data_IF_570779613758
#
_entry.id   IF_570779613758
#
_cell.length_a   1.000
_cell.length_b   1.000
_cell.length_c   1.000
_cell.angle_alpha   90.00
_cell.angle_beta   90.00
_cell.angle_gamma   90.00
#
_symmetry.space_group_name_H-M   'P 1'
#
loop_
_entity.id
_entity.type
_entity.pdbx_description
1 polymer ?
#
# COMPACT_ATOMS: atom_id res chain seq x y z
N UNK A 1 9.86 6.48 -4.55
CA UNK A 1 10.45 6.24 -5.66
C UNK A 1 10.49 7.42 -6.87
N UNK A 2 9.43 7.34 -6.96
CA UNK A 2 9.19 8.37 -7.93
C UNK A 2 9.19 9.85 -8.13
N UNK A 3 9.43 10.09 -6.73
CA UNK A 3 10.05 11.21 -6.18
C UNK A 3 11.99 11.30 -6.52
N UNK A 4 11.81 12.27 -7.83
CA UNK A 4 13.49 12.59 -7.68
C UNK A 4 14.50 12.67 -6.89
N UNK A 5 14.40 12.56 -5.59
CA UNK A 5 15.15 13.13 -4.62
C UNK A 5 15.14 11.70 -4.08
N UNK A 6 14.20 10.54 -3.88
CA UNK A 6 14.59 9.59 -3.60
C UNK A 6 15.13 8.44 -4.78
N UNK A 7 15.59 8.97 -5.85
CA UNK A 7 16.14 7.99 -6.85
C UNK A 7 17.36 8.27 -6.55
N UNK A 8 17.63 9.86 -6.19
CA UNK A 8 19.27 10.09 -6.43
C UNK A 8 20.05 9.51 -5.25
N UNK A 9 18.98 9.01 -3.74
CA UNK A 9 19.63 8.43 -2.98
C UNK A 9 20.55 7.32 -3.37
N UNK A 10 21.83 7.54 -2.21
CA UNK A 10 22.49 6.17 -2.33
C UNK A 10 22.19 5.06 -1.29
N UNK A 11 22.90 4.27 -1.29
CA UNK A 11 22.46 3.00 0.21
C UNK A 11 22.77 3.82 1.19
N UNK A 12 23.62 4.43 1.31
CA UNK A 12 23.63 4.91 2.88
C UNK A 12 22.54 5.95 3.45
N UNK A 13 22.64 6.55 2.31
CA UNK A 13 20.73 7.80 2.38
C UNK A 13 19.74 6.81 2.49
N UNK A 14 19.28 5.64 1.91
CA UNK A 14 18.37 5.12 2.27
C UNK A 14 17.91 4.50 3.76
N UNK A 15 19.39 3.63 4.06
CA UNK A 15 19.61 3.35 5.61
C UNK A 15 19.39 4.55 6.77
N UNK A 16 19.67 6.05 6.31
CA UNK A 16 19.84 6.73 7.13
C UNK A 16 18.25 7.50 7.19
N UNK A 17 17.70 7.49 6.19
CA UNK A 17 16.32 7.49 6.35
C UNK A 17 15.13 6.72 6.57
N UNK A 18 15.98 5.54 7.24
CA UNK A 18 14.96 4.26 8.25
C UNK A 18 15.26 4.87 9.44
N UNK A 19 16.54 4.98 9.83
CA UNK A 19 17.18 5.44 10.99
C UNK A 19 16.15 6.80 11.66
N UNK A 20 16.32 7.92 10.96
CA UNK A 20 15.13 8.56 10.77
C UNK A 20 13.74 8.97 11.41
N UNK A 21 13.32 7.85 10.92
CA UNK A 21 12.09 7.20 11.00
C UNK A 21 11.67 6.84 12.09
N UNK A 22 12.62 5.77 12.38
CA UNK A 22 13.03 5.04 13.58
C UNK A 22 12.89 5.98 14.74
N UNK A 23 13.71 7.36 14.97
CA UNK A 23 14.03 8.06 15.90
C UNK A 23 12.78 8.93 16.33
N UNK A 24 11.72 8.60 15.34
CA UNK A 24 10.62 9.48 15.20
C UNK A 24 9.42 8.43 15.81
N UNK A 25 9.94 7.53 16.31
CA UNK A 25 9.30 6.34 16.76
C UNK A 25 7.86 5.63 16.21
N UNK A 26 8.23 5.79 14.67
CA UNK A 26 7.60 5.24 13.95
C UNK A 26 7.96 3.49 13.62
N UNK A 27 6.92 2.70 13.53
CA UNK A 27 7.12 1.30 13.71
C UNK A 27 6.74 0.60 12.02
N UNK A 28 6.19 1.63 11.55
CA UNK A 28 5.60 0.58 9.82
C UNK A 28 6.70 1.80 8.84
N UNK A 29 6.58 1.09 7.54
CA UNK A 29 6.87 1.47 6.80
C UNK A 29 5.89 1.52 5.54
N UNK A 30 5.40 1.80 4.67
CA UNK A 30 4.46 1.81 3.29
C UNK A 30 5.52 2.35 2.51
N UNK A 31 6.01 0.66 1.50
CA UNK A 31 6.60 0.80 0.37
C UNK A 31 5.65 1.51 -0.65
N UNK A 32 5.58 2.83 -1.41
CA UNK A 32 4.21 2.67 -2.00
C UNK A 32 4.09 1.78 -3.07
N UNK A 33 5.10 2.10 -4.17
CA UNK A 33 4.98 1.56 -5.45
C UNK A 33 6.38 0.64 -5.41
N UNK A 34 6.12 -0.45 -6.32
CA UNK A 34 8.11 -1.39 -6.77
C UNK A 34 7.80 -1.40 -8.09
N UNK A 35 7.10 -1.00 -9.23
CA UNK A 35 6.48 -0.36 -10.46
C UNK A 35 5.64 0.78 -10.73
N UNK A 36 6.04 1.49 -11.51
CA UNK A 36 5.23 2.31 -12.21
C UNK A 36 4.99 2.54 -13.63
N UNK A 37 3.35 2.52 -13.98
CA UNK A 37 2.86 2.36 -15.15
C UNK A 37 2.66 3.47 -16.31
N UNK A 38 3.53 4.13 -16.59
CA UNK A 38 3.07 5.46 -17.49
C UNK A 38 2.61 5.12 -18.72
N UNK A 39 1.52 6.03 -19.65
CA UNK A 39 1.09 5.82 -20.87
C UNK A 39 2.27 4.99 -21.99
N UNK A 40 3.32 6.06 -22.08
CA UNK A 40 4.32 5.95 -22.88
C UNK A 40 5.12 4.96 -22.66
N UNK A 41 5.55 4.57 -20.99
CA UNK A 41 6.55 3.46 -20.25
C UNK A 41 6.40 2.78 -19.20
N UNK A 42 6.85 1.95 -18.82
CA UNK A 42 6.95 1.32 -17.30
C UNK A 42 8.13 1.00 -17.12
N UNK A 43 8.30 1.41 -15.41
CA UNK A 43 9.64 0.88 -14.91
C UNK A 43 9.51 0.12 -13.17
N UNK A 44 10.17 -0.41 -13.17
CA UNK A 44 10.31 -1.65 -11.75
C UNK A 44 11.42 -0.66 -10.80
N UNK A 45 11.16 -0.76 -10.15
CA UNK A 45 12.25 -0.65 -8.65
C UNK A 45 13.44 -1.48 -8.22
N UNK A 46 12.91 -2.79 -9.01
CA UNK A 46 13.39 -4.03 -8.13
C UNK A 46 14.01 -4.31 -10.01
N UNK A 47 15.07 -5.47 -9.73
CA UNK A 47 15.59 -6.09 -10.93
C UNK A 47 14.68 -6.81 -11.38
N UNK A 48 13.89 -7.05 -12.47
CA UNK A 48 12.93 -7.91 -12.67
C UNK A 48 12.72 -8.51 -14.45
N UNK A 49 11.94 -9.23 -14.52
CA UNK A 49 11.84 -9.04 -16.24
C UNK A 49 10.69 -8.35 -16.45
N UNK A 50 9.66 -8.43 -15.55
CA UNK A 50 8.17 -7.28 -16.16
C UNK A 50 8.47 -6.15 -16.84
N UNK A 51 9.42 -5.13 -16.05
CA UNK A 51 9.37 -3.62 -16.46
C UNK A 51 11.00 -3.78 -16.45
N UNK A 52 11.84 -2.79 -17.21
CA UNK A 52 13.04 -2.39 -17.58
C UNK A 52 12.90 -1.67 -15.78
N UNK A 53 14.39 -1.89 -15.38
CA UNK A 53 15.02 -1.50 -13.97
C UNK A 53 14.92 0.26 -13.72
N UNK A 54 14.36 1.17 -13.36
CA UNK A 54 14.36 2.39 -13.40
C UNK A 54 15.68 3.21 -13.71
N UNK A 55 15.94 4.14 -14.28
CA UNK A 55 16.83 4.92 -14.53
C UNK A 55 17.80 5.79 -13.59
N UNK A 56 18.57 6.08 -13.38
CA UNK A 56 19.19 7.06 -12.61
C UNK A 56 18.94 6.75 -10.86
N UNK A 57 18.95 5.46 -10.71
CA UNK A 57 18.82 5.22 -9.28
C UNK A 57 20.56 5.48 -8.88
N UNK A 58 20.47 6.03 -7.64
CA UNK A 58 21.79 6.58 -6.68
C UNK A 58 22.01 4.94 -5.90
N UNK A 59 21.23 4.40 -6.00
CA UNK A 59 21.36 2.63 -5.43
C UNK A 59 21.13 1.55 -6.10
N UNK A 60 21.82 0.46 -5.97
CA UNK A 60 21.55 -0.42 -7.08
C UNK A 60 20.71 -1.09 -6.67
N UNK A 61 20.07 -1.20 -5.08
CA UNK A 61 19.23 -2.22 -4.78
C UNK A 61 18.61 -0.99 -3.71
N UNK A 62 17.78 -0.50 -3.97
CA UNK A 62 17.18 0.68 -2.77
C UNK A 62 16.46 -0.21 -1.71
N UNK A 63 15.55 -1.36 -2.19
CA UNK A 63 14.74 -2.03 -1.55
C UNK A 63 15.17 -2.74 -0.71
N UNK A 64 16.20 -3.44 -0.99
CA UNK A 64 17.00 -4.44 -0.22
C UNK A 64 18.04 -3.46 1.12
N UNK A 65 18.26 -2.30 0.80
CA UNK A 65 18.67 -1.16 1.66
C UNK A 65 18.10 -0.71 2.96
N UNK A 66 16.54 -0.49 2.37
CA UNK A 66 15.51 -0.83 3.52
C UNK A 66 15.23 -1.48 4.28
N UNK A 67 15.06 -2.62 3.62
CA UNK A 67 14.48 -3.88 4.26
C UNK A 67 15.58 -4.24 5.71
N UNK A 68 16.89 -4.20 5.36
CA UNK A 68 17.88 -4.62 5.88
C UNK A 68 17.99 -4.01 6.95
N UNK A 69 17.72 -2.53 6.99
CA UNK A 69 18.10 -1.12 7.85
C UNK A 69 16.81 -1.28 8.70
N UNK A 70 15.29 -1.21 8.40
CA UNK A 70 13.98 -1.37 8.85
C UNK A 70 14.66 -2.93 9.45
N UNK A 71 14.98 -4.20 9.14
CA UNK A 71 15.37 -5.17 10.11
C UNK A 71 16.25 -4.69 11.80
N UNK A 72 17.13 -4.04 10.66
CA UNK A 72 17.84 -3.67 12.02
C UNK A 72 17.34 -2.81 13.55
N UNK A 73 16.40 -1.69 12.82
CA UNK A 73 15.56 -1.12 13.78
C UNK A 73 14.55 -1.37 14.52
N UNK A 74 14.03 -2.88 14.26
CA UNK A 74 13.08 -3.61 14.46
C UNK A 74 11.85 -3.25 13.73
N UNK A 75 11.91 -2.31 12.55
CA UNK A 75 10.75 -1.94 12.12
C UNK A 75 10.10 -2.53 10.76
N UNK A 76 8.42 -2.62 10.63
CA UNK A 76 7.98 -3.31 9.72
C UNK A 76 7.68 -2.83 7.99
N UNK A 77 7.79 -3.82 7.26
CA UNK A 77 7.22 -2.94 6.01
C UNK A 77 6.17 -3.67 5.33
N UNK A 78 5.73 -2.96 4.48
CA UNK A 78 4.89 -3.67 4.04
C UNK A 78 5.09 -3.00 2.12
N UNK A 79 4.86 -4.18 1.50
CA UNK A 79 5.83 -4.48 0.59
C UNK A 79 4.62 -3.97 -0.42
N UNK A 80 4.47 -3.05 -1.92
CA UNK A 80 3.71 -2.66 -2.75
C UNK A 80 3.71 -3.81 -3.67
N UNK A 81 2.44 -3.82 -4.21
CA UNK A 81 2.58 -5.01 -4.85
C UNK A 81 2.08 -3.93 -6.51
N UNK A 82 2.44 -3.20 -6.93
CA UNK A 82 2.42 -2.32 -7.88
C UNK A 82 3.24 -1.12 -8.17
N UNK A 83 2.79 -0.11 -8.92
CA UNK A 83 1.31 -0.63 -10.42
C UNK A 83 2.36 -1.23 -11.54
N UNK A 84 0.98 -2.36 -12.01
CA UNK A 84 1.55 -2.88 -13.42
C UNK A 84 0.55 -2.82 -14.31
N UNK A 85 -0.26 -1.89 -14.07
CA UNK A 85 -1.06 -1.26 -15.34
C UNK A 85 -1.45 0.52 -15.08
N UNK A 86 -1.51 1.15 -15.95
CA UNK A 86 -1.57 2.38 -15.58
C UNK A 86 -1.68 2.95 -14.24
N UNK A 87 -1.26 3.67 -13.61
CA UNK A 87 -1.60 4.72 -12.15
C UNK A 87 -2.64 5.38 -11.94
N UNK A 88 -3.12 5.69 -13.34
CA UNK A 88 -4.35 6.68 -12.90
C UNK A 88 -6.08 5.58 -13.78
N UNK A 89 -5.52 4.20 -13.79
CA UNK A 89 -6.53 3.62 -14.24
C UNK A 89 -6.90 2.94 -13.33
N UNK A 90 -6.80 3.08 -12.25
CA UNK A 90 -7.13 2.33 -10.75
C UNK A 90 -8.02 1.04 -10.69
N UNK A 91 -9.47 1.75 -11.30
CA UNK A 91 -10.59 0.30 -11.56
C UNK A 91 -10.47 -0.29 -12.55
N UNK A 92 -9.64 -0.07 -13.51
CA UNK A 92 -9.58 -0.94 -15.01
C UNK A 92 -8.22 -2.10 -14.22
N UNK A 93 -7.20 -1.32 -13.43
CA UNK A 93 -6.22 -2.29 -12.88
C UNK A 93 -6.66 -3.66 -12.06
N UNK A 94 -7.74 -3.09 -11.23
CA UNK A 94 -8.12 -3.99 -10.50
C UNK A 94 -9.19 -5.02 -11.07
N UNK A 95 -9.53 -4.91 -12.25
CA UNK A 95 -10.54 -5.89 -13.13
C UNK A 95 -9.75 -6.87 -14.15
N UNK A 96 -8.00 -5.79 -14.24
CA UNK A 96 -7.20 -6.69 -15.69
C UNK A 96 -6.95 -7.76 -15.30
N UNK A 97 -7.04 -9.00 -15.28
CA UNK A 97 -6.37 -10.52 -15.76
C UNK A 97 -4.95 -10.04 -16.08
N UNK A 98 -4.24 -9.35 -16.91
CA UNK A 98 -3.11 -9.12 -17.34
C UNK A 98 -2.23 -7.85 -16.58
N UNK A 99 -2.52 -7.22 -15.88
CA UNK A 99 -2.06 -6.57 -14.47
C UNK A 99 -1.92 -7.29 -13.48
N UNK A 100 -3.06 -7.97 -13.16
CA UNK A 100 -3.28 -9.36 -11.97
C UNK A 100 -2.18 -10.19 -12.02
N UNK A 101 -1.71 -11.17 -13.38
CA UNK A 101 -0.97 -11.73 -13.60
C UNK A 101 0.80 -11.54 -13.74
N UNK A 102 0.75 -9.96 -13.74
CA UNK A 102 2.27 -8.86 -13.62
C UNK A 102 2.38 -8.89 -12.04
N UNK A 103 1.44 -8.33 -11.48
CA UNK A 103 1.06 -8.02 -9.88
C UNK A 103 1.47 -9.41 -9.42
N UNK A 104 1.12 -11.05 -9.71
CA UNK A 104 0.93 -12.40 -8.98
C UNK A 104 2.85 -12.61 -9.33
N UNK A 105 3.46 -12.08 -10.29
CA UNK A 105 4.71 -12.69 -10.95
C UNK A 105 5.24 -12.06 -9.91
N UNK A 106 5.53 -10.38 -9.79
CA UNK A 106 6.15 -9.66 -9.21
C UNK A 106 6.03 -9.53 -7.55
N UNK A 107 5.05 -10.03 -7.03
CA UNK A 107 4.69 -10.91 -5.43
C UNK A 107 5.96 -12.19 -5.57
N UNK A 108 5.25 -12.64 -6.04
CA UNK A 108 6.99 -13.84 -6.24
C UNK A 108 7.88 -13.57 -5.63
N UNK A 109 8.30 -12.98 -7.20
CA UNK A 109 9.84 -12.56 -7.15
C UNK A 109 10.39 -11.35 -6.31
N UNK A 110 9.49 -10.31 -5.14
CA UNK A 110 9.61 -10.13 -3.97
C UNK A 110 9.70 -10.83 -3.45
N UNK A 111 8.97 -11.69 -2.94
CA UNK A 111 9.10 -12.43 -1.89
C UNK A 111 9.94 -13.44 -1.41
N UNK A 112 10.68 -13.74 -2.94
CA UNK A 112 11.81 -14.84 -3.00
C UNK A 112 12.89 -14.03 -2.26
N UNK A 113 12.71 -12.58 -3.13
CA UNK A 113 14.14 -12.37 -2.85
C UNK A 113 14.19 -11.18 -1.10
N UNK A 114 13.27 -10.73 -0.94
CA UNK A 114 12.90 -9.94 0.79
C UNK A 114 12.16 -10.10 1.28
N UNK A 115 11.36 -11.74 1.30
CA UNK A 115 10.60 -12.05 2.13
C UNK A 115 11.24 -12.71 3.42
N UNK A 116 12.36 -12.85 3.77
CA UNK A 116 13.55 -13.69 4.77
C UNK A 116 14.15 -12.44 5.93
N UNK A 117 13.47 -11.05 5.37
CA UNK A 117 14.21 -10.06 6.09
C UNK A 117 13.12 -10.35 7.57
N UNK A 118 13.54 -9.72 8.25
CA UNK A 118 12.47 -9.66 9.60
C UNK A 118 11.56 -8.39 9.47
N UNK A 119 12.07 -7.32 8.37
CA UNK A 119 10.91 -6.23 8.38
C UNK A 119 10.18 -6.71 7.55
N UNK A 120 10.29 -7.63 6.85
CA UNK A 120 9.28 -8.52 5.51
C UNK A 120 7.57 -8.30 6.30
N UNK A 121 6.64 -7.17 6.51
CA UNK A 121 5.64 -7.70 6.86
C UNK A 121 4.12 -8.29 6.65
N UNK A 122 4.18 -7.60 5.03
CA UNK A 122 3.24 -7.76 4.41
C UNK A 122 3.05 -6.99 3.13
N UNK A 123 1.93 -6.98 2.84
CA UNK A 123 1.53 -6.58 1.36
C UNK A 123 0.82 -5.07 1.22
N UNK A 124 1.13 -3.97 0.23
CA UNK A 124 0.32 -3.23 0.28
C UNK A 124 -0.12 -3.18 -1.11
N UNK A 125 -1.35 -2.82 -1.22
CA UNK A 125 -2.41 -2.70 -2.48
C UNK A 125 -2.62 -1.68 -3.45
N UNK A 126 -1.61 -1.12 -3.80
CA UNK A 126 -2.22 0.49 -4.26
C UNK A 126 -2.89 0.76 -5.35
N UNK A 127 -3.44 0.14 -5.80
CA UNK A 127 -4.90 0.48 -6.69
C UNK A 127 -6.19 0.57 -5.57
N UNK A 128 -6.17 2.10 -4.99
CA UNK A 128 -7.02 2.82 -4.14
C UNK A 128 -8.25 2.61 -4.63
N UNK A 129 -9.15 2.54 -4.40
CA UNK A 129 -10.81 3.07 -4.16
C UNK A 129 -11.29 3.82 -4.06
N UNK A 130 -11.64 4.94 -4.14
CA UNK A 130 -12.96 6.18 -4.12
C UNK A 130 -13.86 5.59 -3.84
N UNK A 131 -14.56 5.65 -2.08
CA UNK A 131 -15.42 5.36 -1.60
C UNK A 131 -16.48 6.25 -2.07
N UNK A 132 -17.72 5.82 -2.89
CA UNK A 132 -18.44 7.38 -2.83
C UNK A 132 -19.66 7.32 -2.01
N UNK A 133 -20.03 5.89 -1.17
CA UNK A 133 -21.13 5.89 0.04
C UNK A 133 -20.58 4.43 0.36
N UNK A 134 -19.86 3.21 -0.36
CA UNK A 134 -19.57 2.03 -0.06
C UNK A 134 -18.50 1.72 -0.72
N UNK A 135 -17.99 0.84 -0.36
CA UNK A 135 -16.49 0.18 -1.82
C UNK A 135 -17.40 -0.97 -2.79
N UNK A 136 -16.77 -0.17 -3.59
CA UNK A 136 -17.05 -0.93 -5.15
C UNK A 136 -16.83 -2.41 -5.24
N UNK A 137 -18.19 -3.33 -5.41
CA UNK A 137 -17.70 -4.89 -5.31
C UNK A 137 -16.30 -4.88 -5.84
N UNK A 138 -16.13 -4.35 -7.28
CA UNK A 138 -14.73 -4.89 -7.84
C UNK A 138 -13.43 -4.53 -6.96
N UNK A 139 -13.30 -3.67 -6.02
CA UNK A 139 -12.41 -3.03 -4.83
C UNK A 139 -12.31 -4.89 -3.83
N UNK A 140 -13.55 -5.03 -3.89
CA UNK A 140 -13.39 -6.54 -2.49
C UNK A 140 -13.25 -7.32 -3.13
N UNK A 141 -13.45 -7.68 -4.74
CA UNK A 141 -13.01 -8.77 -5.26
C UNK A 141 -11.54 -8.75 -5.76
N UNK A 142 -10.74 -7.56 -6.11
CA UNK A 142 -9.52 -7.37 -6.16
C UNK A 142 -8.55 -7.77 -4.87
N UNK A 143 -8.78 -6.88 -3.78
CA UNK A 143 -8.45 -7.41 -2.33
C UNK A 143 -8.51 -8.73 -2.46
N UNK A 144 -9.64 -9.24 -2.15
CA UNK A 144 -9.50 -10.74 -1.51
C UNK A 144 -9.11 -11.71 -2.98
N UNK A 145 -8.93 -11.44 -3.95
CA UNK A 145 -8.02 -12.27 -5.17
C UNK A 145 -6.18 -12.12 -4.88
N UNK A 146 -5.79 -10.79 -4.67
CA UNK A 146 -4.38 -10.20 -4.56
C UNK A 146 -4.07 -11.12 -2.82
N UNK A 147 -4.92 -10.96 -2.05
CA UNK A 147 -4.87 -11.48 -0.35
C UNK A 147 -4.49 -12.96 -0.37
N UNK A 148 -5.78 -13.88 -1.15
CA UNK A 148 -5.69 -15.34 -0.96
C UNK A 148 -4.17 -15.27 -2.02
N UNK A 149 -3.47 -14.70 -3.02
CA UNK A 149 -2.51 -15.35 -3.50
C UNK A 149 -1.23 -14.58 -2.94
N UNK A 150 -1.07 -13.73 -2.28
CA UNK A 150 -0.22 -12.63 -1.49
C UNK A 150 0.02 -13.49 0.44
N UNK A 151 -1.10 -14.65 0.36
CA UNK A 151 -0.82 -15.26 1.79
C UNK A 151 -0.75 -16.51 1.49
N UNK A 152 -0.51 -17.13 0.09
CA UNK A 152 -0.10 -18.35 -0.03
C UNK A 152 1.74 -18.62 -0.27
N UNK A 153 1.94 -16.70 -0.44
CA UNK A 153 3.49 -16.69 -0.56
C UNK A 153 4.62 -17.46 1.22
N UNK A 154 3.43 -16.85 2.06
CA UNK A 154 4.04 -16.97 3.26
C UNK A 154 2.99 -16.84 4.41
N UNK A 155 3.44 -17.17 5.44
CA UNK A 155 2.44 -17.29 6.89
C UNK A 155 2.91 -16.08 7.72
N UNK A 156 1.57 -15.97 7.69
CA UNK A 156 1.53 -14.48 8.63
C UNK A 156 1.75 -12.80 8.01
N UNK A 157 1.73 -13.32 6.76
CA UNK A 157 1.40 -11.79 5.48
C UNK A 157 0.71 -11.35 5.84
N UNK A 158 1.04 -10.06 6.12
CA UNK A 158 -0.67 -8.92 6.66
C UNK A 158 -0.71 -8.28 5.52
N UNK A 159 -2.21 -7.74 5.49
CA UNK A 159 -2.53 -6.64 4.17
C UNK A 159 -2.65 -5.49 4.35
N UNK A 160 -2.52 -4.46 4.02
CA UNK A 160 -2.53 -3.19 4.67
C UNK A 160 -3.25 -2.51 2.80
N UNK A 161 -4.82 -1.69 3.00
CA UNK A 161 -5.14 -1.01 1.85
C UNK A 161 -5.27 0.31 2.31
N UNK A 162 -5.39 0.96 1.58
CA UNK A 162 -5.46 2.94 2.43
C UNK A 162 -6.71 3.62 1.22
N UNK A 163 -7.69 3.39 1.42
CA UNK A 163 -8.86 3.60 0.22
C UNK A 163 -9.04 5.53 0.84
N UNK A 164 -9.68 5.87 -0.24
CA UNK A 164 -10.00 7.47 -0.40
C UNK A 164 -11.41 7.68 -0.35
N UNK A 165 -12.00 8.81 -0.56
CA UNK A 165 -13.22 9.10 -0.19
C UNK A 165 -14.45 9.35 1.54
N UNK A 166 -13.43 9.34 2.31
CA UNK A 166 -13.80 8.99 3.81
C UNK A 166 -14.70 10.11 4.24
N UNK A 167 -14.74 11.02 3.77
CA UNK A 167 -15.98 12.21 3.77
C UNK A 167 -17.47 11.66 2.72
N UNK A 168 -17.45 10.83 2.14
CA UNK A 168 -18.41 10.47 1.06
C UNK A 168 -19.33 8.93 2.04
N UNK A 169 -18.12 8.44 2.65
CA UNK A 169 -18.88 7.11 3.09
C UNK A 169 -20.21 7.00 4.13
N UNK A 170 -21.14 6.20 3.84
CA UNK A 170 -22.02 5.71 4.66
C UNK A 170 -21.43 4.65 5.65
N UNK A 171 -21.08 4.99 6.79
CA UNK A 171 -20.93 3.96 7.95
C UNK A 171 -22.12 3.41 8.22
N UNK A 172 -22.59 2.52 8.04
CA UNK A 172 -23.70 1.94 8.35
C UNK A 172 -24.16 0.29 8.02
N UNK A 173 -24.90 -0.39 8.62
CA UNK A 173 -24.79 -1.50 8.45
C UNK A 173 -24.57 -2.49 7.43
N UNK A 174 -24.22 -1.79 6.25
CA UNK A 174 -24.26 -2.35 5.03
C UNK A 174 -22.65 -2.26 4.49
N UNK A 175 -22.43 -1.14 5.13
CA UNK A 175 -20.92 -1.21 5.31
C UNK A 175 -19.91 -2.06 6.59
N UNK A 176 -20.87 -2.04 7.41
CA UNK A 176 -20.23 -3.16 8.02
C UNK A 176 -20.07 -4.71 7.81
N UNK A 177 -21.36 -5.32 7.22
CA UNK A 177 -21.14 -6.02 6.33
C UNK A 177 -19.88 -6.47 4.68
N UNK A 178 -20.00 -5.24 4.25
CA UNK A 178 -18.34 -5.35 3.16
C UNK A 178 -17.22 -5.54 3.75
N UNK A 179 -17.16 -4.53 5.29
CA UNK A 179 -15.62 -5.32 6.16
C UNK A 179 -15.97 -6.34 6.56
N UNK A 180 -17.16 -6.91 6.72
CA UNK A 180 -16.76 -8.52 7.22
C UNK A 180 -16.43 -9.28 6.02
N UNK A 181 -16.16 -8.79 4.32
CA UNK A 181 -16.16 -9.66 3.41
C UNK A 181 -15.34 -9.25 2.86
N UNK A 182 -14.24 -8.27 3.13
CA UNK A 182 -13.20 -8.15 2.61
C UNK A 182 -11.58 -8.84 3.30
N UNK A 183 -10.82 -9.16 2.79
CA UNK A 183 -9.78 -10.14 3.36
C UNK A 183 -8.37 -8.74 3.48
N UNK A 184 -8.42 -7.99 4.24
CA UNK A 184 -7.67 -7.19 4.80
C UNK A 184 -7.13 -7.54 6.26
N UNK A 185 -5.92 -7.12 6.70
CA UNK A 185 -6.05 -7.12 8.24
C UNK A 185 -5.82 -5.29 8.56
N UNK A 186 -5.69 -4.53 7.75
CA UNK A 186 -5.58 -3.22 7.91
C UNK A 186 -5.95 -2.35 6.82
N UNK A 187 -6.66 -1.46 7.54
CA UNK A 187 -7.47 -0.54 6.19
C UNK A 187 -7.42 1.11 6.57
N UNK A 188 -6.33 1.60 6.04
CA UNK A 188 -5.95 3.04 6.25
C UNK A 188 -6.74 3.87 5.48
N UNK A 189 -7.37 4.70 5.90
CA UNK A 189 -8.75 5.39 5.41
C UNK A 189 -7.85 6.98 5.28
N UNK A 190 -7.89 7.33 4.29
CA UNK A 190 -7.20 8.90 3.50
C UNK A 190 -7.99 10.08 4.23
N UNK A 191 -7.55 10.83 5.00
CA UNK A 191 -8.31 11.92 6.12
C UNK A 191 -8.81 13.26 4.55
N UNK A 192 -7.87 12.91 3.25
CA UNK A 192 -8.20 13.90 2.41
C UNK A 192 -7.96 15.13 2.94
N UNK A 193 -7.07 15.56 3.70
CA UNK A 193 -7.35 16.96 4.15
C UNK A 193 -5.76 17.80 3.28
N UNK A 194 -4.71 17.30 2.85
CA UNK A 194 -3.78 17.79 2.21
C UNK A 194 -4.62 18.11 0.69
N UNK A 195 -4.95 16.92 0.06
CA UNK A 195 -6.03 17.44 -0.88
C UNK A 195 -7.21 18.33 -0.79
N UNK A 196 -7.45 18.88 0.14
CA UNK A 196 -8.29 19.63 -0.23
C UNK A 196 -9.72 19.25 -0.08
N UNK A 197 -10.60 18.08 0.23
CA UNK A 197 -11.54 17.20 -0.09
C UNK A 197 -12.36 17.61 1.41
N UNK A 198 -11.40 17.31 2.43
CA UNK A 198 -12.04 17.66 4.07
C UNK A 198 -11.50 18.33 4.77
N UNK A 199 -12.19 19.24 5.66
CA UNK A 199 -11.55 19.78 6.62
C UNK A 199 -11.30 19.53 7.91
N UNK A 200 -10.16 19.49 8.29
CA UNK A 200 -9.57 18.94 9.46
C UNK A 200 -10.45 18.84 10.91
N UNK A 201 -11.50 19.76 11.09
CA UNK A 201 -12.71 19.58 12.10
C UNK A 201 -13.34 18.80 12.14
N UNK A 202 -14.00 17.82 10.73
CA UNK A 202 -14.62 16.83 10.81
C UNK A 202 -14.06 15.70 10.38
N UNK A 203 -12.80 15.49 10.54
CA UNK A 203 -11.97 13.89 10.47
C UNK A 203 -12.34 13.03 11.60
N UNK A 204 -12.46 13.66 13.36
CA UNK A 204 -12.50 13.11 14.33
C UNK A 204 -13.89 12.28 14.10
N UNK A 205 -15.26 13.05 13.24
CA UNK A 205 -16.80 12.92 13.24
C UNK A 205 -16.65 11.23 12.13
N UNK A 206 -15.72 11.40 11.15
CA UNK A 206 -15.55 10.43 10.35
C UNK A 206 -15.07 9.43 10.86
N UNK A 207 -13.82 9.21 11.72
CA UNK A 207 -13.00 8.55 11.95
C UNK A 207 -14.03 7.54 13.17
N UNK A 208 -15.01 8.26 13.90
CA UNK A 208 -15.68 8.05 14.86
C UNK A 208 -16.82 6.73 14.11
N UNK A 209 -17.88 7.27 13.45
CA UNK A 209 -18.19 6.60 12.56
C UNK A 209 -17.30 5.18 11.96
N UNK A 210 -16.49 5.57 11.10
CA UNK A 210 -15.60 4.40 10.86
C UNK A 210 -15.60 3.20 11.97
N UNK A 211 -14.61 3.62 13.06
CA UNK A 211 -14.99 2.76 14.71
C UNK A 211 -15.84 1.94 14.35
N UNK A 212 -17.41 2.96 14.60
CA UNK A 212 -18.42 1.88 14.61
C UNK A 212 -18.75 0.34 13.90
N UNK A 213 -18.18 1.06 12.83
CA UNK A 213 -18.34 0.20 11.66
C UNK A 213 -17.16 -1.13 11.95
N UNK A 214 -16.34 -0.71 11.70
CA UNK A 214 -14.98 -1.87 12.11
C UNK A 214 -15.81 -2.79 13.53
N UNK A 215 -15.71 -1.99 14.19
CA UNK A 215 -16.08 -2.67 15.71
C UNK A 215 -17.23 -3.99 15.52
N UNK A 216 -17.97 -3.29 14.57
CA UNK A 216 -19.24 -4.12 14.42
C UNK A 216 -19.15 -5.17 13.73
N UNK A 217 -18.03 -5.18 12.53
CA UNK A 217 -17.38 -6.24 11.55
C UNK A 217 -16.40 -7.13 12.35
N UNK A 218 -15.55 -6.44 13.07
CA UNK A 218 -14.67 -7.20 14.16
C UNK A 218 -13.67 -7.84 13.68
N UNK A 219 -13.06 -7.83 12.01
CA UNK A 219 -12.00 -7.77 11.40
C UNK A 219 -10.85 -7.20 10.69
N UNK A 220 -11.34 -6.18 10.15
CA UNK A 220 -9.92 -5.20 9.74
C UNK A 220 -9.77 -4.56 10.94
N UNK A 221 -8.31 -3.90 11.06
CA UNK A 221 -7.96 -3.28 11.95
C UNK A 221 -8.32 -1.44 11.15
N UNK A 222 -8.94 -0.73 11.93
CA UNK A 222 -9.33 0.47 11.65
C UNK A 222 -7.71 1.52 11.79
N UNK A 223 -6.85 2.11 10.51
CA UNK A 223 -5.92 2.86 10.66
C UNK A 223 -6.79 4.37 10.43
N UNK A 224 -5.72 5.47 10.42
CA UNK A 224 -5.87 7.14 9.46
C UNK A 224 -4.81 6.83 8.85
N UNK A 225 -5.10 7.49 7.51
CA UNK A 225 -3.90 8.15 6.51
C UNK A 225 -3.89 9.40 6.70
N UNK A 226 -3.43 10.14 7.61
CA UNK A 226 -3.08 11.48 7.69
C UNK A 226 -2.26 11.97 6.57
N UNK A 227 -3.08 13.19 5.81
CA UNK A 227 -2.13 13.66 5.10
C UNK A 227 -1.30 14.95 5.53
N UNK A 228 0.04 15.01 5.76
CA UNK A 228 0.85 15.98 6.29
C UNK A 228 1.46 16.49 5.17
N UNK A 229 0.65 17.34 4.14
CA UNK A 229 1.11 17.96 3.10
C UNK A 229 -0.07 19.06 2.34
N UNK A 230 0.37 19.62 1.66
CA UNK A 230 -0.33 21.00 1.45
C UNK A 230 -0.45 20.88 -0.33
#
# INVERSE_FOLDING_TARGET
>A
YWNPVCRAFSEEQWREKVREMKSLDMKYIVLLCTSLVYEDYAEAYFKTDIYPFAENFGCADPIAALMDEASKCGMKVFVSVGYYGPWTHTHENMISRDVEKRAFQSMEELYARFGSYDSFFGWYYPDESGITKYFDPDFIDYINRYSAFGRSLGKDLRILVAPYGTNHLLADDTYAKQLETIDADYIAYQDEVGVHKSQPEDTAAYYEALRKAHDKAGRAALWADMELFD
#
